data_IF_573220141139
#
_entry.id   IF_573220141139
#
_cell.length_a   1.000
_cell.length_b   1.000
_cell.length_c   1.000
_cell.angle_alpha   90.00
_cell.angle_beta   90.00
_cell.angle_gamma   90.00
#
_symmetry.space_group_name_H-M   'P 1'
#
loop_
_entity.id
_entity.type
_entity.pdbx_description
1 polymer ?
#
# COMPACT_ATOMS: atom_id res chain seq x y z
N UNK A 1 19.55 35.77 -4.92
CA UNK A 1 19.73 34.64 -5.56
C UNK A 1 18.93 33.72 -4.72
N UNK A 2 18.04 33.90 -5.07
CA UNK A 2 16.75 32.91 -4.31
C UNK A 2 17.18 30.91 -4.28
N UNK A 3 17.15 30.33 -3.44
CA UNK A 3 17.30 29.16 -3.57
C UNK A 3 16.06 28.59 -4.46
N UNK A 4 15.83 27.78 -5.78
CA UNK A 4 15.12 27.03 -6.30
C UNK A 4 14.75 25.95 -5.18
N UNK A 5 13.69 26.11 -4.30
CA UNK A 5 13.03 24.83 -4.01
C UNK A 5 12.07 24.24 -5.28
N UNK A 6 12.68 23.00 -5.34
CA UNK A 6 11.66 22.63 -6.81
C UNK A 6 10.46 22.47 -6.25
N UNK A 7 9.50 23.42 -6.83
CA UNK A 7 7.90 23.02 -6.54
C UNK A 7 7.56 21.81 -6.80
N UNK A 8 6.47 21.43 -5.69
CA UNK A 8 6.33 19.92 -5.48
C UNK A 8 4.94 19.58 -6.73
N UNK A 9 5.04 21.08 -7.54
CA UNK A 9 3.74 20.88 -9.04
C UNK A 9 4.66 20.94 -9.93
N UNK A 10 3.99 20.01 -11.04
CA UNK A 10 4.43 20.28 -12.64
C UNK A 10 3.94 21.00 -13.49
N UNK A 11 3.99 22.43 -13.07
CA UNK A 11 3.34 23.38 -13.17
C UNK A 11 3.19 23.29 -15.34
N UNK A 12 4.41 22.91 -15.74
CA UNK A 12 5.43 22.57 -17.00
C UNK A 12 4.23 21.84 -17.80
N UNK A 13 4.00 20.74 -17.03
CA UNK A 13 3.46 19.68 -17.56
C UNK A 13 2.31 19.44 -17.82
N UNK A 14 1.61 19.13 -18.86
CA UNK A 14 -0.24 19.17 -18.47
C UNK A 14 -0.11 17.57 -19.64
N UNK A 15 -0.55 16.85 -18.44
CA UNK A 15 -0.52 15.43 -18.25
C UNK A 15 -1.18 14.87 -17.10
N UNK A 16 -2.00 13.81 -17.17
CA UNK A 16 -2.47 13.01 -15.55
C UNK A 16 -1.92 12.77 -14.46
N UNK A 17 -0.49 11.93 -15.68
CA UNK A 17 0.64 11.42 -15.01
C UNK A 17 1.34 12.42 -13.94
N UNK A 18 2.06 13.46 -14.32
CA UNK A 18 2.72 14.43 -13.46
C UNK A 18 1.36 15.12 -12.05
N UNK A 19 0.15 15.26 -12.89
CA UNK A 19 -0.47 15.30 -11.70
C UNK A 19 -1.01 14.58 -10.33
N UNK A 20 -0.63 13.33 -11.17
CA UNK A 20 -0.80 11.76 -10.03
C UNK A 20 0.18 11.55 -9.20
N UNK A 21 1.79 12.30 -9.67
CA UNK A 21 3.00 12.12 -9.33
C UNK A 21 3.25 13.53 -8.10
N UNK A 22 2.19 14.70 -8.46
CA UNK A 22 2.33 15.61 -6.85
C UNK A 22 1.62 14.46 -5.65
N UNK A 23 0.95 13.79 -6.24
CA UNK A 23 0.19 13.22 -4.69
C UNK A 23 0.96 11.87 -4.27
N UNK A 24 1.49 10.80 -5.77
CA UNK A 24 1.84 9.67 -5.23
C UNK A 24 3.32 9.79 -5.18
N UNK A 25 3.83 10.48 -6.05
CA UNK A 25 5.65 10.31 -6.77
C UNK A 25 6.71 10.33 -5.41
N UNK A 26 6.10 11.20 -4.31
CA UNK A 26 7.19 10.71 -2.79
C UNK A 26 7.17 9.13 -2.68
N UNK A 27 8.77 9.16 -2.31
CA UNK A 27 9.09 7.86 -2.64
C UNK A 27 8.41 6.46 -1.78
N UNK A 28 7.78 7.15 -0.22
CA UNK A 28 7.32 6.88 0.88
C UNK A 28 5.80 6.23 0.56
N UNK A 29 5.17 7.13 -0.35
CA UNK A 29 3.53 7.60 -0.66
C UNK A 29 3.34 6.34 -1.17
N UNK A 30 3.39 5.61 -1.71
CA UNK A 30 3.06 4.45 -2.50
C UNK A 30 3.27 2.86 -1.24
N UNK A 31 4.17 3.13 -0.71
CA UNK A 31 4.55 2.30 0.54
C UNK A 31 3.47 2.30 1.28
N UNK A 32 2.85 3.33 2.04
CA UNK A 32 1.70 3.30 2.99
C UNK A 32 0.73 2.88 1.81
N UNK A 33 0.55 3.48 0.52
CA UNK A 33 -0.68 2.73 0.10
C UNK A 33 -0.79 1.42 0.02
N UNK A 34 0.44 0.77 -0.29
CA UNK A 34 0.49 -0.49 -0.43
C UNK A 34 0.38 -1.30 0.93
N UNK A 35 0.88 -0.64 2.27
CA UNK A 35 0.61 -1.39 3.42
C UNK A 35 -1.04 -0.95 3.84
N UNK A 36 -1.55 0.12 3.57
CA UNK A 36 -3.11 -0.14 3.87
C UNK A 36 -4.13 -0.80 2.87
N UNK A 37 -2.99 -1.21 1.89
CA UNK A 37 -3.84 -2.36 1.07
C UNK A 37 -3.70 -3.99 2.14
N UNK A 38 -2.50 -3.88 2.67
CA UNK A 38 -2.33 -4.91 3.41
C UNK A 38 -3.07 -4.95 4.81
N UNK A 39 -3.95 -3.88 4.86
CA UNK A 39 -4.67 -4.21 6.04
C UNK A 39 -4.22 -2.65 7.59
N UNK A 40 -2.90 -2.69 7.14
CA UNK A 40 -2.32 -1.68 7.83
C UNK A 40 -3.23 -0.65 7.85
N UNK A 41 -3.38 0.04 9.47
CA UNK A 41 -4.09 0.99 9.63
C UNK A 41 -4.02 1.62 10.65
N UNK A 42 -3.28 1.95 11.51
CA UNK A 42 -2.62 2.42 13.07
C UNK A 42 -1.02 3.09 12.53
N UNK A 43 -1.07 4.29 12.57
CA UNK A 43 -0.02 5.24 13.10
C UNK A 43 1.52 3.98 12.98
N UNK A 44 1.41 3.48 14.38
CA UNK A 44 2.53 2.65 14.40
C UNK A 44 2.72 1.79 14.10
N UNK A 45 1.75 1.04 13.37
CA UNK A 45 2.06 -0.51 12.47
C UNK A 45 2.90 0.18 11.40
N UNK A 46 2.53 1.16 10.32
CA UNK A 46 3.03 1.85 9.49
C UNK A 46 4.68 2.19 10.01
N UNK A 47 4.91 3.01 10.56
CA UNK A 47 6.54 2.97 11.30
C UNK A 47 6.92 1.99 11.58
N UNK A 48 6.43 1.02 12.49
CA UNK A 48 7.37 -0.22 12.83
C UNK A 48 7.69 -0.93 11.47
N UNK A 49 6.68 -1.00 10.65
CA UNK A 49 6.95 -1.77 9.33
C UNK A 49 7.30 -1.17 7.73
N UNK A 50 7.86 -0.16 8.13
CA UNK A 50 8.00 0.90 7.06
C UNK A 50 9.36 1.71 7.38
N UNK A 51 9.80 1.74 8.54
CA UNK A 51 11.17 2.39 8.87
C UNK A 51 11.17 3.42 8.57
N UNK A 52 10.27 4.28 8.47
CA UNK A 52 10.23 5.55 8.17
C UNK A 52 10.38 6.84 9.14
N UNK A 53 11.23 7.68 8.98
CA UNK A 53 11.15 9.25 9.69
C UNK A 53 9.32 9.39 9.94
N UNK A 54 9.01 9.24 11.47
CA UNK A 54 7.63 10.13 11.86
C UNK A 54 7.20 11.11 11.46
N UNK A 55 8.36 12.57 11.13
CA UNK A 55 8.26 13.23 10.34
C UNK A 55 7.23 13.51 9.22
N UNK A 56 7.72 12.09 7.89
CA UNK A 56 8.15 11.82 6.88
C UNK A 56 6.10 10.79 7.07
N UNK A 57 6.35 9.61 7.74
CA UNK A 57 5.15 9.17 7.86
C UNK A 57 4.24 10.36 8.02
N UNK A 58 4.38 11.18 8.81
CA UNK A 58 3.13 12.22 9.41
C UNK A 58 2.65 13.13 8.53
N UNK A 59 3.74 13.45 7.38
CA UNK A 59 3.19 14.05 6.15
C UNK A 59 3.06 13.50 5.54
N UNK A 60 2.89 11.75 4.99
CA UNK A 60 2.25 11.57 3.99
C UNK A 60 1.01 10.93 4.05
N UNK A 61 0.90 10.57 5.69
CA UNK A 61 -0.85 10.39 5.55
C UNK A 61 -1.90 11.59 5.96
N UNK A 62 -1.04 12.69 5.97
CA UNK A 62 -1.94 14.13 5.68
C UNK A 62 -1.97 14.38 4.66
N UNK A 63 -1.47 13.87 3.71
CA UNK A 63 -1.43 14.40 2.43
C UNK A 63 -2.38 13.60 1.56
N UNK A 64 -2.52 12.16 1.91
CA UNK A 64 -3.50 11.00 1.41
C UNK A 64 -4.50 11.07 2.23
N UNK A 65 -5.00 11.67 3.09
CA UNK A 65 -5.80 11.77 3.88
C UNK A 65 -6.83 13.62 3.48
N UNK A 66 -5.77 14.20 3.03
CA UNK A 66 -6.30 15.84 2.29
C UNK A 66 -6.71 15.31 1.19
N UNK A 67 -6.13 14.64 0.16
CA UNK A 67 -6.47 13.62 -1.38
C UNK A 67 -7.68 12.99 -0.99
N UNK A 68 -8.48 12.90 -0.40
CA UNK A 68 -9.46 11.81 -0.01
C UNK A 68 -8.57 10.28 -0.61
N UNK A 69 -7.61 10.22 -0.40
CA UNK A 69 -6.98 8.50 -0.47
C UNK A 69 -7.18 7.59 0.84
N UNK A 70 -6.62 8.43 1.49
CA UNK A 70 -7.50 7.65 2.96
C UNK A 70 -8.30 8.37 3.58
N UNK A 71 -9.10 7.81 4.55
CA UNK A 71 -9.63 8.31 6.19
C UNK A 71 -9.07 8.29 7.20
N UNK A 72 -8.92 8.86 7.72
CA UNK A 72 -8.64 9.08 9.64
C UNK A 72 -10.01 9.24 10.10
N UNK A 73 -10.18 8.00 10.62
CA UNK A 73 -11.78 7.37 11.52
C UNK A 73 -10.74 7.26 12.94
N UNK A 74 -11.67 7.67 13.69
CA UNK A 74 -12.02 7.31 15.40
C UNK A 74 -12.36 6.15 15.45
N UNK A 75 -11.60 5.35 15.96
CA UNK A 75 -12.22 3.98 16.42
C UNK A 75 -12.55 3.47 18.00
N UNK A 76 -12.22 4.48 18.91
CA UNK A 76 -12.37 4.40 20.49
C UNK A 76 -11.76 5.71 21.14
N UNK A 77 -13.47 6.13 21.71
CA UNK A 77 -13.00 7.73 22.30
C UNK A 77 -11.95 7.42 23.28
N UNK A 78 -12.04 6.47 24.16
CA UNK A 78 -11.33 6.59 25.59
C UNK A 78 -10.21 5.47 25.76
N UNK A 79 -8.57 6.09 25.74
CA UNK A 79 -8.29 7.47 24.98
C UNK A 79 -8.75 7.17 23.83
N UNK A 80 -8.31 8.41 23.17
CA UNK A 80 -8.40 8.47 21.73
C UNK A 80 -7.62 7.62 20.75
N UNK A 81 -8.03 6.78 19.68
CA UNK A 81 -7.50 5.91 19.04
C UNK A 81 -8.17 6.48 17.69
N UNK A 82 -7.03 6.72 16.74
CA UNK A 82 -7.30 7.04 15.32
C UNK A 82 -7.15 6.10 14.30
N UNK A 83 -7.42 5.60 13.42
CA UNK A 83 -7.15 4.84 12.30
C UNK A 83 -6.87 5.10 10.80
N UNK A 84 -6.58 4.98 10.00
CA UNK A 84 -6.31 5.59 8.57
C UNK A 84 -6.71 4.44 7.59
N UNK A 85 -8.03 4.82 6.98
CA UNK A 85 -9.08 3.68 5.91
C UNK A 85 -8.94 3.90 4.73
N UNK A 86 -8.16 2.91 3.73
CA UNK A 86 -8.54 3.31 2.09
C UNK A 86 -9.97 3.67 2.09
N UNK A 87 -9.86 5.05 0.99
CA UNK A 87 -11.52 4.79 0.54
C UNK A 87 -10.95 4.45 -0.74
N UNK A 88 -12.32 4.73 -1.71
CA UNK A 88 -12.60 4.01 -3.17
C UNK A 88 -11.45 4.44 -3.81
N UNK A 89 -11.33 6.25 -3.81
CA UNK A 89 -10.24 6.26 -4.54
C UNK A 89 -9.04 5.76 -4.27
N UNK A 90 -8.50 5.66 -3.16
CA UNK A 90 -7.31 4.77 -2.36
C UNK A 90 -7.18 3.46 -3.12
N UNK A 91 -8.46 2.70 -3.05
CA UNK A 91 -8.58 1.24 -3.47
C UNK A 91 -8.15 1.85 -5.18
N UNK A 92 -8.30 2.14 -5.67
CA UNK A 92 -8.50 2.94 -6.99
C UNK A 92 -7.07 2.47 -7.28
N UNK A 93 -6.19 2.87 -6.78
CA UNK A 93 -4.73 2.84 -6.99
C UNK A 93 -4.23 1.58 -7.12
N UNK A 94 -4.69 0.46 -6.79
CA UNK A 94 -4.40 -1.14 -6.94
C UNK A 94 -3.79 -1.41 -7.96
N UNK A 95 -4.36 -1.63 -9.14
CA UNK A 95 -3.64 -1.46 -10.25
C UNK A 95 -2.30 -1.18 -10.62
N UNK A 96 -2.14 0.49 -10.23
CA UNK A 96 -0.26 1.08 -10.43
C UNK A 96 0.21 0.33 -9.53
N UNK A 97 0.24 0.03 -8.09
CA UNK A 97 1.35 -0.55 -7.15
C UNK A 97 1.05 -2.13 -7.67
N UNK A 98 -0.03 -3.09 -8.57
CA UNK A 98 0.33 -4.16 -9.04
C UNK A 98 1.42 -4.56 -10.34
N UNK A 99 0.89 -3.34 -11.08
CA UNK A 99 2.00 -3.21 -12.04
C UNK A 99 3.69 -2.71 -11.77
N UNK A 100 3.40 -2.01 -10.84
CA UNK A 100 4.94 -1.17 -10.56
C UNK A 100 5.75 -2.30 -9.71
N UNK A 101 4.87 -3.17 -8.75
CA UNK A 101 5.55 -4.50 -8.35
C UNK A 101 5.65 -5.44 -9.14
N UNK A 102 5.18 -5.60 -10.12
CA UNK A 102 5.27 -6.66 -11.69
C UNK A 102 6.57 -6.20 -12.45
N UNK A 103 6.76 -5.17 -12.23
CA UNK A 103 7.69 -4.70 -12.94
C UNK A 103 8.93 -4.88 -11.97
N UNK A 104 8.92 -4.11 -10.89
CA UNK A 104 9.85 -4.51 -9.83
C UNK A 104 10.24 -5.70 -9.61
N UNK A 105 9.56 -6.58 -9.63
CA UNK A 105 9.81 -8.07 -9.72
C UNK A 105 10.55 -9.00 -10.93
N UNK A 106 9.99 -8.05 -12.18
CA UNK A 106 10.53 -8.72 -12.96
C UNK A 106 12.20 -8.38 -13.53
N UNK A 107 12.65 -7.00 -12.85
CA UNK A 107 13.90 -6.14 -13.14
C UNK A 107 14.89 -6.39 -12.11
N UNK A 108 14.60 -5.89 -10.99
CA UNK A 108 15.46 -5.69 -9.85
C UNK A 108 15.22 -6.96 -8.54
N UNK A 109 14.08 -7.69 -8.61
CA UNK A 109 13.98 -9.06 -7.52
C UNK A 109 14.66 -10.06 -7.54
N UNK A 110 15.37 -10.25 -6.88
CA UNK A 110 15.49 -11.98 -7.32
C UNK A 110 14.73 -12.98 -6.35
N UNK A 111 14.51 -13.60 -6.88
CA UNK A 111 13.21 -14.75 -6.52
C UNK A 111 11.47 -13.76 -5.84
N UNK A 112 10.99 -14.37 -5.91
CA UNK A 112 9.32 -14.04 -5.08
C UNK A 112 9.10 -13.74 -4.17
N UNK A 113 9.05 -12.32 -3.81
CA UNK A 113 8.53 -12.09 -2.68
C UNK A 113 6.57 -12.40 -2.39
N UNK A 114 6.10 -11.88 -2.87
CA UNK A 114 4.61 -12.28 -2.53
C UNK A 114 3.65 -12.86 -4.04
N UNK A 115 3.05 -13.69 -3.68
CA UNK A 115 1.92 -13.76 -4.58
C UNK A 115 0.46 -12.98 -4.52
N UNK A 116 -0.15 -12.94 -5.70
CA UNK A 116 -1.65 -11.88 -5.47
C UNK A 116 -2.66 -13.05 -6.36
N UNK A 117 -3.74 -14.13 -5.53
CA UNK A 117 -4.21 -14.49 -5.72
C UNK A 117 -5.88 -14.40 -6.47
N UNK A 118 -6.31 -14.49 -7.11
CA UNK A 118 -8.19 -15.07 -7.18
C UNK A 118 -8.30 -15.78 -5.68
N UNK A 119 -8.97 -15.20 -4.66
CA UNK A 119 -9.59 -16.09 -3.46
C UNK A 119 -10.67 -17.26 -4.04
N UNK A 120 -11.33 -17.07 -5.10
CA UNK A 120 -12.16 -17.82 -5.31
C UNK A 120 -11.80 -19.19 -6.16
N UNK A 121 -10.43 -19.18 -6.54
CA UNK A 121 -9.78 -20.34 -7.70
C UNK A 121 -8.58 -20.60 -7.60
N UNK A 122 -7.96 -19.41 -7.02
CA UNK A 122 -6.81 -19.85 -6.64
C UNK A 122 -5.62 -19.08 -7.72
N UNK A 123 -5.95 -18.79 -8.71
CA UNK A 123 -5.01 -18.36 -10.15
C UNK A 123 -4.18 -17.03 -9.78
N UNK A 124 -3.14 -17.11 -9.87
CA UNK A 124 -2.65 -15.98 -9.74
C UNK A 124 -2.23 -14.85 -10.44
N UNK A 125 -2.53 -13.66 -10.20
CA UNK A 125 -3.35 -13.04 -10.97
C UNK A 125 -2.15 -12.39 -11.89
N UNK A 126 -2.48 -11.06 -12.87
CA UNK A 126 -2.10 -10.83 -13.73
C UNK A 126 -1.20 -9.55 -13.46
N UNK A 127 -0.70 -8.85 -14.41
CA UNK A 127 -0.11 -7.42 -13.72
C UNK A 127 -1.00 -6.46 -13.52
N UNK A 128 -2.39 -6.45 -13.95
CA UNK A 128 -3.14 -5.87 -13.52
C UNK A 128 -4.42 -5.58 -12.93
N UNK A 129 -4.05 -6.93 -12.19
CA UNK A 129 -5.25 -7.45 -11.20
C UNK A 129 -6.24 -8.07 -11.60
N UNK A 130 -5.95 -8.83 -13.54
CA UNK A 130 -6.89 -9.67 -13.80
C UNK A 130 -6.51 -11.44 -13.75
N UNK A 131 -7.84 -12.09 -13.55
CA UNK A 131 -7.50 -13.56 -12.98
C UNK A 131 -7.68 -14.47 -14.43
N UNK A 132 -6.93 -15.35 -15.16
CA UNK A 132 -6.74 -15.39 -16.52
C UNK A 132 -7.95 -16.89 -16.47
N UNK A 133 -8.46 -17.53 -15.71
CA UNK A 133 -8.81 -18.56 -15.56
C UNK A 133 -10.43 -18.08 -15.04
N UNK A 134 -10.88 -16.96 -14.67
CA UNK A 134 -12.69 -16.48 -14.75
C UNK A 134 -12.67 -15.46 -16.03
N UNK A 135 -11.49 -14.43 -16.11
CA UNK A 135 -11.94 -13.93 -17.14
C UNK A 135 -12.09 -12.19 -16.80
N UNK A 136 -11.79 -12.14 -15.33
CA UNK A 136 -12.43 -10.66 -15.05
C UNK A 136 -11.05 -9.93 -14.24
N UNK A 137 -11.37 -8.61 -14.11
CA UNK A 137 -10.35 -8.12 -13.05
C UNK A 137 -10.80 -8.56 -11.57
N UNK A 138 -10.24 -8.44 -11.04
CA UNK A 138 -10.62 -9.93 -9.34
C UNK A 138 -10.81 -8.00 -8.57
N UNK A 139 -12.03 -7.48 -8.01
CA UNK A 139 -12.24 -6.93 -6.93
C UNK A 139 -10.81 -6.33 -5.70
N UNK A 140 -10.79 -5.91 -5.40
CA UNK A 140 -9.32 -5.83 -4.53
C UNK A 140 -10.06 -6.81 -3.09
N UNK A 141 -10.76 -6.89 -2.67
CA UNK A 141 -11.13 -7.48 -1.36
C UNK A 141 -11.18 -9.20 -1.33
N UNK A 142 -10.98 -9.41 -2.80
CA UNK A 142 -11.72 -10.45 -3.38
C UNK A 142 -9.80 -11.39 -3.65
N UNK A 143 -8.83 -10.54 -3.74
CA UNK A 143 -7.32 -10.61 -3.96
C UNK A 143 -6.92 -11.59 -2.28
N UNK A 144 -6.10 -12.70 -2.80
CA UNK A 144 -5.34 -13.14 -0.89
C UNK A 144 -3.97 -12.87 -1.99
N UNK A 145 -3.52 -12.13 -0.75
CA UNK A 145 -1.54 -12.13 -0.69
C UNK A 145 -0.99 -13.59 -0.20
N UNK A 146 -0.10 -14.49 -0.88
CA UNK A 146 0.88 -15.39 0.08
C UNK A 146 2.04 -14.66 0.02
N UNK A 147 2.86 -14.86 0.77
CA UNK A 147 4.36 -15.03 0.89
C UNK A 147 4.76 -15.91 0.06
N UNK A 148 5.96 -15.18 -0.60
CA UNK A 148 6.85 -15.70 -1.07
C UNK A 148 8.00 -16.14 -0.84
N UNK A 149 8.70 -17.26 -1.16
CA UNK A 149 10.10 -17.27 -0.99
C UNK A 149 11.69 -16.99 -0.84
N UNK A 150 11.23 -15.69 -1.17
CA UNK A 150 12.23 -14.84 -1.41
C UNK A 150 12.22 -13.69 0.11
N UNK A 151 10.94 -14.10 1.13
CA UNK A 151 10.92 -13.41 2.54
C UNK A 151 11.86 -13.83 3.16
N UNK A 152 12.09 -13.22 3.93
CA UNK A 152 12.44 -13.40 5.52
C UNK A 152 11.65 -13.87 6.09
N UNK A 153 11.78 -15.55 6.37
CA UNK A 153 11.35 -16.73 7.23
C UNK A 153 10.75 -16.17 8.68
N UNK A 154 12.04 -15.23 9.43
CA UNK A 154 12.07 -14.61 10.21
C UNK A 154 12.14 -13.39 11.21
N UNK A 155 11.29 -12.52 10.48
CA UNK A 155 10.91 -11.38 10.47
C UNK A 155 11.09 -10.60 12.30
N UNK A 156 11.69 -9.80 12.10
CA UNK A 156 11.84 -9.10 14.09
C UNK A 156 10.36 -8.38 13.85
N UNK A 157 10.15 -7.60 13.04
CA UNK A 157 8.70 -6.69 12.83
C UNK A 157 7.58 -7.61 13.00
N UNK A 158 6.68 -6.92 13.96
CA UNK A 158 5.58 -8.08 13.88
C UNK A 158 4.44 -8.04 12.80
N UNK A 159 4.99 -6.57 11.91
CA UNK A 159 3.97 -6.78 11.04
C UNK A 159 4.46 -7.36 10.04
N UNK A 160 5.72 -7.47 9.49
CA UNK A 160 6.01 -8.28 8.67
C UNK A 160 5.98 -10.12 8.97
N UNK A 161 5.98 -10.69 9.95
CA UNK A 161 5.88 -11.66 10.47
C UNK A 161 4.30 -11.85 10.76
N UNK A 162 3.10 -11.00 10.71
CA UNK A 162 1.38 -11.36 10.58
C UNK A 162 1.63 -11.26 8.66
N UNK A 163 2.22 -10.66 8.07
CA UNK A 163 2.19 -10.76 6.79
C UNK A 163 3.22 -12.38 6.30
N UNK A 164 3.62 -13.08 6.75
CA UNK A 164 3.91 -14.29 6.42
C UNK A 164 2.59 -15.61 6.49
N UNK A 165 1.72 -15.22 6.87
CA UNK A 165 0.15 -15.62 6.45
C UNK A 165 -0.24 -15.13 5.59
N UNK A 166 -1.27 -16.22 4.51
CA UNK A 166 -2.19 -15.76 3.58
C UNK A 166 -3.24 -15.30 3.98
N UNK A 167 -3.81 -14.10 3.40
CA UNK A 167 -4.74 -12.86 4.18
C UNK A 167 -5.52 -12.53 2.40
N UNK A 168 -6.56 -11.91 3.22
CA UNK A 168 -7.34 -10.95 1.51
C UNK A 168 -6.71 -9.63 2.22
N UNK A 169 -6.41 -8.73 1.05
CA UNK A 169 -6.53 -7.40 0.74
C UNK A 169 -7.48 -6.46 1.56
N UNK A 170 -7.64 -5.40 2.43
CA UNK A 170 -8.25 -4.49 3.04
C UNK A 170 -8.43 -5.06 4.48
N UNK A 171 -8.91 -6.00 4.38
CA UNK A 171 -9.10 -7.32 5.87
C UNK A 171 -8.09 -6.11 7.19
N UNK A 172 -8.57 -6.10 7.80
CA UNK A 172 -7.89 -5.18 8.65
C UNK A 172 -6.42 -6.10 9.43
N UNK A 173 -5.46 -5.59 9.53
CA UNK A 173 -4.59 -6.11 10.20
C UNK A 173 -4.64 -6.24 11.55
N UNK A 174 -4.56 -7.52 12.68
CA UNK A 174 -5.15 -7.38 13.56
C UNK A 174 -3.38 -7.73 14.05
N UNK A 175 -2.70 -6.73 15.11
CA UNK A 175 -1.33 -6.90 15.75
C UNK A 175 -1.29 -6.86 17.05
N UNK A 176 -0.83 -7.74 18.23
CA UNK A 176 -1.15 -8.06 19.14
C UNK A 176 -1.10 -6.87 19.92
N UNK A 177 -0.64 -5.61 19.12
CA UNK A 177 -0.50 -4.41 20.41
C UNK A 177 -1.44 -3.32 20.52
N UNK A 178 -2.24 -3.54 21.70
CA UNK A 178 -3.41 -2.78 22.11
C UNK A 178 -2.56 -2.10 23.18
#
# INVERSE_FOLDING_TARGET
MEGMALGKDYATQECSIARALEIVGERWTLLVVRDALYGVRRYNDFLVHLGIPRAVLAARLQTLTAEGILEKRRYQESPPRDEYVLTERGIALWPTLRALGAWGREHFTDGRLRYFRHADCGTELGPYGECARCGTIVPVADVVMEPGPGLDPDPVDPISRALLKPRRLLEPMETDQA
#
